data_IF_273666028126
#
_entry.id   IF_273666028126
#
_cell.length_a   1.000
_cell.length_b   1.000
_cell.length_c   1.000
_cell.angle_alpha   90.00
_cell.angle_beta   90.00
_cell.angle_gamma   90.00
#
_symmetry.space_group_name_H-M   'P 1'
#
loop_
_entity.id
_entity.type
_entity.pdbx_description
1 polymer ?
#
# COMPACT_ATOMS: atom_id res chain seq x y z
N UNK A 1 -43.23 -28.46 -2.53
CA UNK A 1 -43.88 -27.58 -3.38
C UNK A 1 -43.17 -27.84 -4.75
N UNK A 2 -43.87 -27.42 -5.51
CA UNK A 2 -43.42 -27.73 -7.05
C UNK A 2 -42.75 -26.25 -7.60
N UNK A 3 -41.82 -26.63 -8.24
CA UNK A 3 -41.26 -25.65 -8.98
C UNK A 3 -41.70 -24.65 -10.29
N UNK A 4 -42.26 -23.42 -9.92
CA UNK A 4 -42.72 -22.60 -10.85
C UNK A 4 -42.24 -22.62 -12.47
N UNK A 5 -40.73 -22.64 -12.35
CA UNK A 5 -40.05 -22.98 -14.24
C UNK A 5 -40.13 -24.27 -14.47
N UNK A 6 -40.17 -25.57 -13.80
CA UNK A 6 -40.57 -26.55 -14.03
C UNK A 6 -41.92 -26.39 -14.67
N UNK A 7 -43.20 -25.64 -14.10
CA UNK A 7 -44.50 -25.83 -14.96
C UNK A 7 -44.33 -24.98 -16.36
N UNK A 8 -43.52 -23.74 -16.44
CA UNK A 8 -42.97 -23.15 -17.55
C UNK A 8 -43.11 -23.89 -18.71
N UNK A 9 -41.77 -24.89 -18.20
CA UNK A 9 -41.02 -26.05 -19.14
C UNK A 9 -41.77 -26.81 -19.82
N UNK A 10 -42.76 -27.18 -18.63
CA UNK A 10 -43.76 -28.43 -19.29
C UNK A 10 -44.93 -27.56 -20.24
N UNK A 11 -45.67 -26.41 -19.72
CA UNK A 11 -46.29 -25.67 -20.88
C UNK A 11 -45.64 -25.31 -22.19
N UNK A 12 -44.34 -25.02 -22.19
CA UNK A 12 -43.85 -24.76 -23.11
C UNK A 12 -43.30 -26.07 -24.11
N UNK A 13 -43.62 -27.14 -23.83
CA UNK A 13 -43.49 -28.22 -24.89
C UNK A 13 -42.47 -28.70 -24.68
N UNK A 14 -41.04 -28.28 -24.34
CA UNK A 14 -40.05 -28.01 -24.66
C UNK A 14 -38.98 -29.82 -23.64
N UNK A 15 -40.18 -30.10 -22.88
CA UNK A 15 -39.57 -31.34 -21.71
C UNK A 15 -40.81 -32.36 -21.98
N UNK A 16 -40.55 -33.18 -22.48
CA UNK A 16 -41.59 -35.11 -22.17
C UNK A 16 -41.59 -35.26 -20.96
N UNK A 17 -43.09 -35.29 -20.04
CA UNK A 17 -43.39 -35.05 -18.93
C UNK A 17 -42.22 -36.46 -17.79
N UNK A 18 -41.85 -37.43 -18.84
CA UNK A 18 -41.15 -39.04 -18.03
C UNK A 18 -39.77 -38.45 -18.08
N UNK A 19 -39.52 -37.17 -18.66
CA UNK A 19 -38.12 -37.19 -18.60
C UNK A 19 -37.58 -35.84 -17.08
N UNK A 20 -39.21 -34.95 -16.98
CA UNK A 20 -39.09 -34.30 -15.98
C UNK A 20 -39.51 -34.96 -14.76
N UNK A 21 -40.03 -36.21 -14.84
CA UNK A 21 -40.36 -36.81 -13.58
C UNK A 21 -39.28 -37.78 -13.35
N UNK A 22 -37.99 -38.60 -14.19
CA UNK A 22 -37.18 -38.61 -14.00
C UNK A 22 -36.00 -37.94 -13.23
N UNK A 23 -35.57 -36.44 -13.83
CA UNK A 23 -34.80 -35.59 -13.07
C UNK A 23 -35.17 -35.38 -11.63
N UNK A 24 -36.59 -35.26 -11.34
CA UNK A 24 -37.05 -35.00 -9.74
C UNK A 24 -36.96 -36.29 -8.71
N UNK A 25 -37.33 -37.21 -9.70
CA UNK A 25 -36.58 -38.77 -8.50
C UNK A 25 -34.98 -38.62 -8.57
N UNK A 26 -34.43 -38.27 -9.79
CA UNK A 26 -33.00 -38.12 -9.40
C UNK A 26 -32.60 -37.12 -8.58
N UNK A 27 -33.28 -36.00 -8.22
CA UNK A 27 -32.53 -34.64 -7.43
C UNK A 27 -33.48 -35.25 -6.14
N UNK A 28 -34.48 -36.08 -5.76
CA UNK A 28 -35.14 -36.64 -4.54
C UNK A 28 -33.68 -37.49 -4.36
N UNK A 29 -33.73 -38.43 -4.67
CA UNK A 29 -32.72 -39.45 -4.59
C UNK A 29 -30.89 -38.97 -4.02
N UNK A 30 -30.80 -38.23 -5.01
CA UNK A 30 -29.62 -37.33 -4.62
C UNK A 30 -29.49 -36.58 -2.98
N UNK A 31 -30.61 -35.68 -2.84
CA UNK A 31 -31.17 -35.44 -1.32
C UNK A 31 -31.32 -36.44 -0.32
N UNK A 32 -31.90 -37.57 -0.99
CA UNK A 32 -31.94 -38.88 0.41
C UNK A 32 -31.06 -39.89 0.43
N UNK A 33 -30.22 -39.91 -0.55
CA UNK A 33 -28.48 -40.45 -0.65
C UNK A 33 -27.59 -39.20 0.63
N UNK A 34 -28.10 -39.56 1.48
CA UNK A 34 -26.86 -39.30 2.65
C UNK A 34 -25.54 -40.22 1.69
N UNK A 35 -24.81 -39.06 1.12
CA UNK A 35 -23.17 -39.29 0.89
C UNK A 35 -22.77 -39.41 2.31
N UNK A 36 -21.72 -40.60 2.93
CA UNK A 36 -20.95 -40.47 3.98
C UNK A 36 -20.50 -38.84 4.31
N UNK A 37 -20.64 -38.96 5.41
CA UNK A 37 -19.74 -37.86 5.66
C UNK A 37 -18.95 -37.71 5.25
N UNK A 38 -17.81 -36.67 4.28
CA UNK A 38 -16.19 -37.25 4.08
C UNK A 38 -15.27 -37.66 5.59
N UNK A 39 -14.45 -38.73 5.55
CA UNK A 39 -13.99 -38.90 6.77
C UNK A 39 -13.60 -37.67 7.46
N UNK A 40 -13.58 -37.30 8.70
CA UNK A 40 -13.50 -36.06 9.17
C UNK A 40 -12.14 -35.68 9.10
N UNK A 41 -10.94 -36.53 8.96
CA UNK A 41 -9.28 -36.22 8.40
C UNK A 41 -9.33 -35.56 7.36
N UNK A 42 -10.39 -36.14 6.27
CA UNK A 42 -9.91 -35.16 4.67
C UNK A 42 -10.37 -33.77 4.65
N UNK A 43 -11.62 -33.68 5.51
CA UNK A 43 -12.39 -32.23 5.97
C UNK A 43 -11.25 -30.90 6.86
N UNK A 44 -10.49 -31.67 7.99
CA UNK A 44 -9.69 -31.13 8.18
C UNK A 44 -8.80 -30.25 7.70
N UNK A 45 -7.97 -31.55 6.97
CA UNK A 45 -6.57 -31.00 6.03
C UNK A 45 -7.01 -30.15 4.91
N UNK A 46 -8.72 -30.33 4.54
CA UNK A 46 -9.36 -29.11 3.83
C UNK A 46 -9.16 -27.80 4.07
N UNK A 47 -9.39 -27.68 4.99
CA UNK A 47 -9.51 -26.65 6.06
C UNK A 47 -8.66 -26.24 6.51
N UNK A 48 -7.28 -26.83 6.72
CA UNK A 48 -5.58 -26.03 7.04
C UNK A 48 -5.36 -25.36 5.59
N UNK A 49 -5.52 -26.36 4.42
CA UNK A 49 -4.84 -26.04 3.35
C UNK A 49 -5.66 -24.61 2.79
N UNK A 50 -6.68 -24.84 2.75
CA UNK A 50 -7.81 -23.45 2.65
C UNK A 50 -7.56 -22.39 3.70
N UNK A 51 -7.00 -22.28 4.74
CA UNK A 51 -6.52 -21.33 6.09
C UNK A 51 -4.92 -20.54 5.44
N UNK A 52 -4.17 -21.81 5.46
CA UNK A 52 -2.69 -22.05 4.89
C UNK A 52 -3.05 -20.64 3.33
N UNK A 53 -3.72 -21.21 2.72
CA UNK A 53 -3.55 -20.17 1.30
C UNK A 53 -4.44 -19.07 1.48
N UNK A 54 -5.01 -18.91 2.06
CA UNK A 54 -6.14 -17.59 2.69
C UNK A 54 -4.88 -16.80 3.06
N UNK A 55 -3.93 -17.11 3.98
CA UNK A 55 -2.93 -16.56 4.80
C UNK A 55 -2.40 -15.84 3.61
N UNK A 56 -1.74 -16.82 2.87
CA UNK A 56 -0.19 -16.98 1.85
C UNK A 56 -1.18 -15.39 1.03
N UNK A 57 -2.17 -15.25 0.96
CA UNK A 57 -3.08 -14.80 0.15
C UNK A 57 -3.04 -12.71 0.82
N UNK A 58 -3.02 -12.90 1.84
CA UNK A 58 -2.81 -11.79 3.05
C UNK A 58 -2.17 -11.41 2.71
N UNK A 59 -1.24 -12.05 3.19
CA UNK A 59 0.14 -11.40 3.42
C UNK A 59 0.87 -11.18 1.89
N UNK A 60 0.26 -11.29 0.74
CA UNK A 60 1.19 -10.80 -0.70
C UNK A 60 -0.22 -10.12 -0.99
N UNK A 61 -1.13 -10.15 -0.74
CA UNK A 61 -1.87 -8.70 -0.71
C UNK A 61 -1.27 -7.44 0.35
N UNK A 62 -0.77 -7.58 1.67
CA UNK A 62 -0.29 -6.75 2.32
C UNK A 62 0.67 -6.42 1.86
N UNK A 63 1.73 -6.81 1.13
CA UNK A 63 3.19 -6.78 0.67
C UNK A 63 2.94 -5.42 -0.15
N UNK A 64 1.61 -6.27 -1.54
CA UNK A 64 1.65 -4.71 -2.37
C UNK A 64 0.87 -3.61 -1.73
N UNK A 65 -0.14 -3.67 -1.34
CA UNK A 65 -0.28 -2.48 -0.70
C UNK A 65 0.83 -1.60 0.28
N UNK A 66 1.10 -2.42 0.99
CA UNK A 66 2.57 -1.72 1.46
C UNK A 66 3.69 -0.89 0.41
N UNK A 67 3.99 -1.80 -0.82
CA UNK A 67 4.25 -0.95 -1.82
C UNK A 67 3.83 0.00 -2.68
N UNK A 68 2.42 -0.05 -2.70
CA UNK A 68 1.32 0.62 -3.89
C UNK A 68 1.45 2.23 -2.44
N UNK A 69 1.55 2.15 -1.18
CA UNK A 69 1.65 3.16 0.09
C UNK A 69 2.88 3.66 -0.30
N UNK A 70 4.18 2.97 -0.26
CA UNK A 70 5.43 3.65 -0.24
C UNK A 70 5.76 4.27 -1.92
N UNK A 71 5.24 3.82 -3.00
CA UNK A 71 4.95 4.37 -4.14
C UNK A 71 4.63 5.55 -3.83
N UNK A 72 3.83 5.60 -3.37
CA UNK A 72 2.60 7.06 -3.69
C UNK A 72 3.00 7.92 -2.52
N UNK A 73 3.46 7.70 -1.48
CA UNK A 73 4.57 8.48 -0.60
C UNK A 73 5.82 9.30 -1.26
N UNK A 74 6.28 8.45 -2.10
CA UNK A 74 7.49 8.77 -2.78
C UNK A 74 7.14 9.68 -3.60
N UNK A 75 6.27 9.62 -4.55
CA UNK A 75 5.57 10.36 -5.29
C UNK A 75 5.00 11.74 -4.61
N UNK A 76 4.42 12.07 -3.94
CA UNK A 76 3.83 13.10 -3.37
C UNK A 76 4.96 13.99 -2.59
N UNK A 77 6.22 13.03 -2.10
CA UNK A 77 7.45 13.54 -1.78
C UNK A 77 7.99 14.59 -3.03
N UNK A 78 8.24 13.50 -3.79
CA UNK A 78 8.87 14.47 -5.08
C UNK A 78 7.83 15.39 -5.96
N UNK A 79 6.98 15.33 -5.85
CA UNK A 79 6.22 16.22 -6.05
C UNK A 79 6.11 17.84 -5.13
N UNK A 80 6.14 17.64 -3.99
CA UNK A 80 6.85 18.42 -2.63
C UNK A 80 7.65 19.62 -2.90
N UNK A 81 8.67 18.57 -3.61
CA UNK A 81 10.20 18.90 -3.88
C UNK A 81 9.92 19.51 -5.10
N UNK A 82 9.22 19.21 -6.23
CA UNK A 82 9.61 20.17 -7.08
C UNK A 82 9.01 21.43 -7.46
N UNK A 83 7.65 21.15 -6.34
CA UNK A 83 6.98 22.39 -6.44
C UNK A 83 7.66 23.48 -5.89
N UNK A 84 8.19 23.32 -4.60
CA UNK A 84 9.10 24.03 -3.73
C UNK A 84 10.75 24.08 -3.33
N UNK A 85 11.39 23.20 -4.30
CA UNK A 85 12.56 23.80 -4.42
C UNK A 85 13.24 25.51 -5.14
N UNK A 86 14.34 25.31 -4.08
CA UNK A 86 15.08 26.99 -4.55
C UNK A 86 16.09 26.58 -5.59
N UNK A 87 16.21 27.56 -6.42
CA UNK A 87 17.08 27.92 -7.50
C UNK A 87 18.40 27.30 -6.70
N UNK A 88 19.00 26.47 -7.15
CA UNK A 88 20.63 26.69 -6.64
C UNK A 88 21.40 27.70 -7.94
N UNK A 89 22.04 28.29 -7.05
CA UNK A 89 23.16 29.39 -7.77
C UNK A 89 24.24 29.24 -6.90
N UNK A 90 25.28 29.45 -7.36
CA UNK A 90 26.71 29.31 -6.94
C UNK A 90 27.82 28.24 -7.28
N UNK A 91 29.07 28.83 -7.02
CA UNK A 91 30.14 27.80 -7.92
C UNK A 91 30.70 26.84 -6.38
N UNK A 92 29.94 27.28 -5.26
CA UNK A 92 31.22 26.62 -3.88
C UNK A 92 30.54 25.52 -3.86
N UNK A 93 30.93 24.44 -3.69
CA UNK A 93 30.69 23.07 -3.08
C UNK A 93 30.37 23.00 -1.50
N UNK A 94 28.82 22.75 -1.78
CA UNK A 94 28.95 22.00 0.06
C UNK A 94 28.85 20.84 0.17
N UNK A 95 29.38 20.00 1.01
CA UNK A 95 29.65 18.75 1.30
C UNK A 95 29.01 18.33 2.60
N UNK A 96 28.13 17.36 2.60
CA UNK A 96 26.99 16.78 3.36
C UNK A 96 27.45 15.70 3.49
N UNK A 97 27.32 14.67 4.69
CA UNK A 97 26.99 13.13 4.90
C UNK A 97 25.48 12.80 4.12
N UNK A 98 25.15 11.68 2.95
CA UNK A 98 24.36 10.98 2.91
C UNK A 98 24.33 9.22 3.18
N UNK A 99 24.06 8.64 4.06
CA UNK A 99 24.81 7.56 5.12
C UNK A 99 26.19 7.57 5.11
N UNK A 100 26.43 6.63 4.19
CA UNK A 100 27.85 5.98 4.45
C UNK A 100 28.93 6.98 3.66
N UNK A 101 28.12 7.68 2.75
CA UNK A 101 28.66 8.50 1.24
C UNK A 101 28.82 10.19 1.62
N UNK A 102 29.55 10.92 0.65
CA UNK A 102 29.98 12.40 1.50
C UNK A 102 29.47 12.75 -0.28
N UNK A 103 28.30 13.67 -0.69
CA UNK A 103 27.89 13.91 -1.24
C UNK A 103 28.08 15.67 -1.02
N UNK A 104 27.59 15.77 -2.67
CA UNK A 104 28.18 17.95 -2.91
C UNK A 104 27.07 18.47 -3.29
N UNK A 105 26.55 19.69 -3.20
CA UNK A 105 25.85 20.59 -3.98
C UNK A 105 26.64 21.83 -4.19
N UNK A 106 26.20 22.67 -5.50
CA UNK A 106 26.89 23.48 -5.67
C UNK A 106 26.06 24.77 -4.99
N UNK A 107 26.12 25.74 -4.52
CA UNK A 107 25.70 26.76 -3.29
C UNK A 107 26.51 28.25 -3.52
N UNK A 108 25.51 29.35 -3.50
CA UNK A 108 26.38 30.53 -2.80
C UNK A 108 26.55 30.50 -1.53
N UNK A 109 26.99 31.94 -0.91
CA UNK A 109 27.33 32.34 0.66
C UNK A 109 25.64 32.36 0.72
N UNK A 110 24.55 33.06 0.51
CA UNK A 110 24.04 33.34 1.07
C UNK A 110 22.71 31.89 1.13
N UNK A 111 22.63 30.98 0.01
CA UNK A 111 22.37 29.53 0.47
C UNK A 111 23.22 28.64 1.33
N UNK A 112 24.45 29.12 1.69
CA UNK A 112 25.22 28.19 2.69
C UNK A 112 24.73 28.64 4.12
N UNK A 113 24.37 30.17 3.86
CA UNK A 113 24.20 30.49 5.27
C UNK A 113 22.83 30.22 5.67
N UNK A 114 21.80 30.29 4.56
CA UNK A 114 20.22 29.77 5.06
C UNK A 114 20.18 28.10 5.36
N UNK A 115 21.12 27.34 4.82
CA UNK A 115 21.51 25.86 4.92
C UNK A 115 21.81 26.02 6.43
N UNK A 116 22.59 26.93 6.54
CA UNK A 116 23.23 26.40 8.76
C UNK A 116 22.62 26.77 9.30
N UNK A 117 21.46 28.13 9.10
CA UNK A 117 20.77 28.74 10.27
C UNK A 117 19.57 27.05 10.40
N UNK A 118 19.33 26.34 9.33
CA UNK A 118 18.31 25.59 9.30
C UNK A 118 17.23 26.30 8.42
N UNK A 119 17.27 27.14 8.16
CA UNK A 119 16.14 27.55 6.81
C UNK A 119 15.60 27.14 5.96
N UNK A 120 16.85 26.19 4.99
CA UNK A 120 16.79 25.34 4.18
C UNK A 120 17.41 24.23 4.54
N UNK A 121 16.74 23.02 4.07
CA UNK A 121 17.04 21.38 4.13
C UNK A 121 17.44 21.34 2.74
N UNK A 122 18.68 19.74 2.49
CA UNK A 122 18.79 19.14 1.41
C UNK A 122 17.80 17.98 1.49
N UNK A 123 17.41 17.65 0.63
CA UNK A 123 16.45 16.41 0.14
C UNK A 123 16.37 15.34 -1.07
N UNK A 124 16.32 14.36 -0.82
CA UNK A 124 17.07 13.71 -2.15
C UNK A 124 15.70 13.76 -3.38
N UNK A 125 16.19 13.94 -4.17
CA UNK A 125 15.38 13.84 -5.36
C UNK A 125 15.83 12.87 -6.66
N UNK A 126 15.38 11.89 -6.45
CA UNK A 126 15.86 10.87 -7.42
C UNK A 126 17.26 10.20 -7.31
N UNK A 127 18.33 10.39 -8.61
CA UNK A 127 19.18 10.75 -8.32
C UNK A 127 20.29 11.90 -7.72
N UNK A 128 19.49 13.03 -7.36
CA UNK A 128 20.16 14.07 -7.15
C UNK A 128 19.48 14.55 -5.63
N UNK A 129 20.06 15.94 -5.53
CA UNK A 129 19.37 16.68 -4.33
C UNK A 129 19.04 17.89 -4.77
N UNK A 130 17.90 18.54 -3.68
CA UNK A 130 17.58 19.45 -3.96
C UNK A 130 17.19 20.39 -2.63
N UNK A 131 17.36 21.84 -2.89
CA UNK A 131 16.99 22.33 -1.72
C UNK A 131 15.70 23.10 -1.19
N UNK A 132 15.25 22.79 0.09
CA UNK A 132 13.96 23.11 0.06
C UNK A 132 14.05 23.80 1.28
N UNK A 133 12.90 24.82 1.38
CA UNK A 133 12.50 25.52 2.64
C UNK A 133 11.88 24.75 3.57
N UNK A 134 12.01 25.15 4.69
CA UNK A 134 11.71 24.38 6.13
C UNK A 134 10.35 23.81 6.25
N UNK A 135 9.55 24.64 5.84
CA UNK A 135 8.02 24.21 6.09
C UNK A 135 7.49 22.82 5.02
N UNK A 136 7.86 23.00 3.49
CA UNK A 136 8.35 21.95 3.17
C UNK A 136 9.17 20.44 3.34
N UNK A 137 10.43 20.97 4.27
CA UNK A 137 11.34 19.52 4.95
C UNK A 137 10.15 18.79 5.83
N UNK A 138 9.58 20.01 6.75
CA UNK A 138 9.43 19.21 8.09
C UNK A 138 7.53 18.55 7.54
N UNK A 139 7.13 18.62 6.41
CA UNK A 139 6.14 17.90 6.09
C UNK A 139 6.75 16.57 5.12
N UNK A 140 7.63 16.96 4.45
CA UNK A 140 8.39 15.61 3.87
C UNK A 140 9.08 14.60 5.13
N UNK A 141 9.58 15.36 5.63
CA UNK A 141 10.08 14.60 7.14
C UNK A 141 8.86 13.87 7.74
N UNK A 142 7.92 13.96 7.88
CA UNK A 142 6.77 13.50 8.60
C UNK A 142 6.17 12.15 7.64
N UNK A 143 6.37 12.32 6.74
CA UNK A 143 5.55 11.40 5.73
C UNK A 143 6.82 10.06 5.09
N UNK A 144 7.98 10.63 5.12
CA UNK A 144 9.29 10.22 4.48
C UNK A 144 10.49 10.78 5.12
N UNK A 145 10.77 10.36 6.14
CA UNK A 145 11.98 10.97 6.68
C UNK A 145 13.82 10.60 6.36
N UNK A 146 13.81 9.62 5.54
CA UNK A 146 14.96 8.41 4.51
C UNK A 146 14.78 10.34 3.51
N UNK A 147 14.06 10.91 3.36
CA UNK A 147 14.11 11.64 1.77
C UNK A 147 14.80 12.74 2.20
N UNK A 148 15.04 13.32 3.53
CA UNK A 148 15.55 14.60 4.04
C UNK A 148 17.02 13.71 4.50
N UNK A 149 17.89 14.44 3.49
CA UNK A 149 19.12 14.12 3.75
C UNK A 149 20.52 15.35 5.33
N UNK A 150 19.79 16.33 4.66
CA UNK A 150 20.30 17.38 6.19
C UNK A 150 19.64 18.42 6.59
N UNK A 151 19.08 18.35 7.49
CA UNK A 151 18.31 19.38 8.34
C UNK A 151 18.77 20.34 9.27
N UNK A 152 19.82 20.96 9.29
CA UNK A 152 20.17 21.78 10.39
C UNK A 152 19.39 22.46 11.68
N UNK A 153 18.45 22.42 10.83
CA UNK A 153 17.46 23.62 12.14
C UNK A 153 17.05 22.65 12.75
N UNK A 154 17.08 21.20 12.60
CA UNK A 154 16.11 19.77 13.28
C UNK A 154 17.03 19.35 14.36
N UNK A 155 17.13 19.81 15.57
CA UNK A 155 18.00 19.31 17.05
C UNK A 155 16.81 17.68 16.79
N UNK A 156 18.62 16.76 16.55
CA UNK A 156 18.51 15.57 16.97
C UNK A 156 17.25 15.33 18.10
N UNK A 157 16.44 14.98 18.48
CA UNK A 157 15.90 14.22 19.12
C UNK A 157 14.23 15.27 19.60
N UNK A 158 13.59 15.50 18.93
CA UNK A 158 12.36 16.09 19.35
C UNK A 158 11.31 15.02 18.09
N UNK A 159 10.99 13.81 18.99
CA UNK A 159 9.91 13.19 18.90
C UNK A 159 8.99 13.85 18.21
N UNK A 160 8.39 13.30 17.55
CA UNK A 160 7.22 14.33 16.83
C UNK A 160 5.93 14.10 17.88
N UNK A 161 5.10 15.04 18.16
CA UNK A 161 4.25 15.53 18.98
C UNK A 161 3.09 14.04 19.05
N UNK A 162 3.20 13.41 19.92
CA UNK A 162 2.07 12.32 20.45
C UNK A 162 0.62 13.32 20.38
N UNK A 163 0.06 13.03 19.26
CA UNK A 163 -1.43 13.27 19.22
C UNK A 163 -2.36 12.57 20.75
N UNK A 164 -2.01 13.27 21.98
CA UNK A 164 -2.93 12.92 23.17
C UNK A 164 -3.12 13.93 23.79
N UNK A 165 -3.81 15.15 23.30
CA UNK A 165 -4.14 15.91 24.47
C UNK A 165 -5.47 16.59 23.61
N UNK A 166 -6.33 15.72 23.47
CA UNK A 166 -7.92 17.27 23.52
C UNK A 166 -8.77 16.49 24.24
N UNK A 167 -8.34 16.78 25.42
CA UNK A 167 -9.42 16.87 26.83
C UNK A 167 -10.71 18.28 26.03
#
# INVERSE_FOLDING_TARGET
>A
MRNPLQEQLLKAGLVKKDKAAKIVRDQAKQRQGKAPPPPADDSIDARKLQAERAERDRALAAERNAEARAKEIRAQVRQIIETTKVKREGDSAYRFPDGDKIASIFVNDALRAQLASGALAIARAGEGYELIPRLPADKIHARAPDMIVLDHGRKEGAAAPSEEDVD
#
